data_IF_569952875047
#
_entry.id   IF_569952875047
#
_cell.length_a   1.000
_cell.length_b   1.000
_cell.length_c   1.000
_cell.angle_alpha   90.00
_cell.angle_beta   90.00
_cell.angle_gamma   90.00
#
_symmetry.space_group_name_H-M   'P 1'
#
loop_
_entity.id
_entity.type
_entity.pdbx_description
1 polymer ?
#
# COMPACT_ATOMS: atom_id res chain seq x y z
N UNK A 1 53.22 13.50 -52.52
CA UNK A 1 52.31 11.97 -52.29
C UNK A 1 51.37 12.37 -50.94
N UNK A 2 50.51 12.43 -50.98
CA UNK A 2 49.12 12.67 -50.28
C UNK A 2 48.67 11.26 -50.21
N UNK A 3 49.03 11.04 -48.67
CA UNK A 3 47.78 9.84 -47.96
C UNK A 3 47.13 10.51 -47.63
N UNK A 4 45.75 9.67 -48.33
CA UNK A 4 44.40 9.95 -47.86
C UNK A 4 44.26 8.82 -47.03
N UNK A 5 44.15 8.70 -45.96
CA UNK A 5 43.68 7.71 -44.60
C UNK A 5 41.88 7.88 -44.97
N UNK A 6 41.42 6.78 -45.42
CA UNK A 6 40.16 6.34 -45.61
C UNK A 6 39.65 5.91 -44.18
N UNK A 7 38.55 6.76 -43.55
CA UNK A 7 37.95 6.63 -42.55
C UNK A 7 36.81 5.74 -42.71
N UNK A 8 36.51 4.52 -42.37
CA UNK A 8 35.78 3.54 -42.30
C UNK A 8 34.98 3.87 -41.25
N UNK A 9 33.41 4.40 -41.71
CA UNK A 9 32.46 4.99 -40.41
C UNK A 9 32.06 3.40 -40.68
N UNK A 10 32.02 2.69 -39.50
CA UNK A 10 31.02 1.62 -39.00
C UNK A 10 29.92 2.12 -38.16
N UNK A 11 28.78 2.02 -39.42
CA UNK A 11 27.43 2.23 -38.75
C UNK A 11 26.87 1.19 -37.76
N UNK A 12 26.84 0.84 -36.49
CA UNK A 12 26.34 0.25 -35.75
C UNK A 12 24.84 0.64 -35.51
N UNK A 13 24.04 -0.27 -36.32
CA UNK A 13 22.68 -0.10 -36.13
C UNK A 13 22.14 -0.93 -34.80
N UNK A 14 22.30 -0.36 -33.80
CA UNK A 14 21.51 -1.05 -32.53
C UNK A 14 20.11 -1.30 -33.00
N UNK A 15 19.49 -2.23 -33.30
CA UNK A 15 18.45 -2.68 -33.64
C UNK A 15 17.38 -2.48 -31.57
N UNK A 16 16.69 -1.71 -31.79
CA UNK A 16 16.07 -1.35 -30.74
C UNK A 16 15.17 -2.29 -31.17
N UNK A 17 14.99 -3.66 -30.51
CA UNK A 17 13.46 -4.18 -30.55
C UNK A 17 12.80 -3.23 -29.54
N UNK A 18 11.39 -3.10 -29.89
CA UNK A 18 10.75 -2.55 -28.94
C UNK A 18 10.23 -3.57 -28.33
N UNK A 19 10.27 -3.45 -26.82
CA UNK A 19 9.63 -4.71 -25.39
C UNK A 19 8.18 -3.81 -25.66
N UNK A 20 7.77 -4.81 -27.00
CA UNK A 20 5.87 -4.39 -26.71
C UNK A 20 5.51 -5.24 -25.47
N UNK A 21 5.46 -5.18 -24.42
CA UNK A 21 5.19 -5.51 -23.45
C UNK A 21 4.75 -4.35 -22.57
N UNK A 22 3.48 -4.06 -22.38
CA UNK A 22 3.03 -2.98 -21.92
C UNK A 22 3.58 -2.95 -20.60
N UNK A 23 4.56 -1.45 -20.42
CA UNK A 23 5.38 -1.74 -19.16
C UNK A 23 4.60 -1.30 -18.01
N UNK A 24 4.75 -2.21 -16.73
CA UNK A 24 3.61 -2.61 -15.48
C UNK A 24 4.70 -2.71 -14.22
N UNK A 25 3.89 -1.90 -13.63
CA UNK A 25 4.61 -2.07 -12.09
C UNK A 25 3.61 -2.81 -11.17
N UNK A 26 3.48 -3.84 -10.21
CA UNK A 26 2.72 -4.81 -9.87
C UNK A 26 0.88 -3.97 -10.72
N UNK A 27 1.01 -4.37 -11.46
CA UNK A 27 -0.02 -5.11 -12.30
C UNK A 27 -0.70 -3.66 -13.00
N UNK A 28 -0.85 -2.49 -12.50
CA UNK A 28 -0.82 -1.52 -13.41
C UNK A 28 -0.02 -0.52 -14.31
N UNK A 29 -0.78 0.03 -15.32
CA UNK A 29 -0.20 0.79 -16.31
C UNK A 29 0.66 1.67 -15.98
N UNK A 30 2.47 2.18 -16.93
CA UNK A 30 2.66 3.42 -16.44
C UNK A 30 1.62 4.75 -16.99
N UNK A 31 0.39 4.72 -17.02
CA UNK A 31 -0.28 5.88 -17.36
C UNK A 31 -1.24 5.99 -16.02
N UNK A 32 -1.75 4.28 -14.99
CA UNK A 32 -2.30 4.38 -14.27
C UNK A 32 -1.30 5.17 -12.71
N UNK A 33 -0.31 4.60 -12.92
CA UNK A 33 0.73 5.19 -12.16
C UNK A 33 1.05 6.56 -12.08
N UNK A 34 1.32 7.44 -13.11
CA UNK A 34 1.38 8.48 -13.26
C UNK A 34 0.14 9.34 -12.97
N UNK A 35 -1.09 8.93 -12.24
CA UNK A 35 -1.83 9.41 -11.91
C UNK A 35 -1.94 9.18 -10.47
N UNK A 36 -1.14 8.38 -9.36
CA UNK A 36 -0.72 8.12 -8.23
C UNK A 36 0.14 9.91 -7.84
N UNK A 37 -0.53 9.95 -6.30
CA UNK A 37 -0.28 11.49 -5.87
C UNK A 37 1.44 10.81 -5.28
N UNK A 38 1.45 11.57 -5.70
CA UNK A 38 3.28 12.42 -4.51
C UNK A 38 2.49 13.02 -3.27
N UNK A 39 3.57 12.44 -1.58
CA UNK A 39 2.74 13.22 -0.62
C UNK A 39 2.64 14.48 -1.19
N UNK A 40 1.94 15.45 0.17
CA UNK A 40 2.10 16.88 -0.23
C UNK A 40 3.07 17.40 0.47
N UNK A 41 3.98 17.25 1.01
CA UNK A 41 5.41 17.17 1.58
C UNK A 41 6.34 17.62 0.51
N UNK A 42 6.22 16.87 -0.51
CA UNK A 42 7.20 16.47 -1.66
C UNK A 42 6.48 17.65 -2.51
N UNK A 43 5.11 17.57 -3.01
CA UNK A 43 4.65 18.78 -3.81
C UNK A 43 4.94 19.75 -3.55
N UNK A 44 4.86 20.20 -2.00
CA UNK A 44 5.24 21.88 -1.13
C UNK A 44 6.60 21.83 -1.73
N UNK A 45 8.03 20.65 -1.94
CA UNK A 45 8.85 20.64 -1.54
C UNK A 45 9.00 21.30 -3.36
N UNK A 46 8.57 20.24 -4.41
CA UNK A 46 8.68 20.53 -6.07
C UNK A 46 8.33 21.46 -6.56
N UNK A 47 6.68 22.37 -5.68
CA UNK A 47 6.45 23.60 -6.08
C UNK A 47 7.37 24.81 -6.18
N UNK A 48 8.30 24.77 -4.56
CA UNK A 48 9.11 26.09 -4.34
C UNK A 48 9.90 26.21 -4.87
N UNK A 49 10.54 24.90 -5.13
CA UNK A 49 12.05 24.45 -6.04
C UNK A 49 11.91 24.62 -7.70
N UNK A 50 10.80 23.96 -8.29
CA UNK A 50 10.42 23.70 -9.90
C UNK A 50 9.63 24.67 -10.22
N UNK A 51 8.89 25.57 -9.67
CA UNK A 51 7.71 26.33 -10.07
C UNK A 51 6.74 25.93 -10.77
N UNK A 52 6.36 24.74 -10.02
CA UNK A 52 5.34 24.00 -10.80
C UNK A 52 3.95 24.30 -9.91
N UNK A 53 2.92 24.72 -10.37
CA UNK A 53 1.64 24.80 -9.84
C UNK A 53 0.94 23.60 -9.17
N UNK A 54 0.81 23.78 -7.88
CA UNK A 54 -0.12 22.63 -7.04
C UNK A 54 -1.25 22.02 -7.48
N UNK A 55 -1.56 23.05 -8.89
CA UNK A 55 -2.98 22.47 -9.47
C UNK A 55 -2.47 21.52 -10.48
N UNK A 56 -0.94 21.19 -10.51
CA UNK A 56 -0.38 20.11 -12.06
C UNK A 56 -0.03 19.11 -11.58
N UNK A 57 -0.12 19.58 -9.91
CA UNK A 57 -0.15 17.76 -9.65
C UNK A 57 -1.24 17.16 -8.80
N UNK A 58 -1.63 16.23 -9.06
CA UNK A 58 -2.93 15.80 -8.78
C UNK A 58 -2.58 14.65 -7.51
N UNK A 59 -2.94 15.24 -6.12
CA UNK A 59 -2.83 14.52 -5.20
C UNK A 59 -3.62 12.76 -4.70
N UNK A 60 -4.15 12.72 -5.62
CA UNK A 60 -5.40 11.54 -5.50
C UNK A 60 -3.52 10.07 -5.03
N UNK A 61 -4.03 9.61 -4.15
CA UNK A 61 -3.22 8.48 -3.41
C UNK A 61 -3.92 7.61 -3.92
N UNK A 62 -3.29 5.81 -4.02
CA UNK A 62 -3.82 4.92 -4.44
C UNK A 62 -5.44 4.64 -3.27
N UNK A 63 -5.85 3.52 -3.56
CA UNK A 63 -6.96 2.38 -3.15
C UNK A 63 -6.47 2.34 -1.32
N UNK A 64 -7.54 2.35 -0.31
CA UNK A 64 -6.93 1.80 0.64
C UNK A 64 -8.13 1.36 1.55
N UNK A 65 -8.37 -0.22 1.32
CA UNK A 65 -9.60 -0.67 1.72
C UNK A 65 -9.18 -1.08 3.23
N UNK A 66 -10.08 -0.75 4.10
CA UNK A 66 -10.80 -2.00 4.94
C UNK A 66 -11.28 -3.25 5.17
N UNK A 67 -10.94 -3.92 6.21
CA UNK A 67 -11.65 -4.87 5.94
C UNK A 67 -11.72 -5.45 7.88
N UNK A 68 -13.10 -4.97 8.35
CA UNK A 68 -13.18 -5.21 9.29
C UNK A 68 -14.87 -6.37 10.04
N UNK A 69 -14.34 -6.44 11.20
CA UNK A 69 -15.78 -7.37 11.49
C UNK A 69 -17.26 -6.29 11.84
N UNK A 70 -18.62 -6.82 11.68
CA UNK A 70 -19.23 -5.94 11.10
C UNK A 70 -19.62 -5.31 12.62
N UNK A 71 -19.39 -5.44 13.59
CA UNK A 71 -19.41 -4.87 15.11
C UNK A 71 -18.57 -3.36 15.01
N UNK A 72 -17.65 -3.47 14.43
CA UNK A 72 -16.36 -2.61 14.45
C UNK A 72 -16.51 -1.56 13.55
N UNK A 73 -17.41 -1.63 12.02
CA UNK A 73 -17.22 -0.80 10.96
C UNK A 73 -17.94 0.51 11.65
N UNK A 74 -18.79 0.73 12.58
CA UNK A 74 -19.40 2.52 13.11
C UNK A 74 -18.16 2.89 13.76
N UNK A 75 -17.43 2.48 14.38
CA UNK A 75 -16.02 3.52 14.62
C UNK A 75 -14.98 2.91 14.03
N UNK A 76 -14.72 3.10 12.78
CA UNK A 76 -13.32 3.55 11.13
C UNK A 76 -13.86 5.07 11.09
N UNK A 77 -15.41 5.42 11.37
CA UNK A 77 -14.89 7.09 10.64
C UNK A 77 -14.48 8.05 10.36
N UNK A 78 -13.37 7.91 11.49
CA UNK A 78 -12.41 9.18 11.90
C UNK A 78 -11.08 8.51 11.63
N UNK A 79 -10.85 7.57 11.83
CA UNK A 79 -9.94 6.77 10.35
C UNK A 79 -9.87 6.97 9.51
N UNK A 80 -11.20 6.67 8.82
CA UNK A 80 -10.93 6.97 7.26
C UNK A 80 -11.55 8.31 6.55
N UNK A 81 -11.99 9.46 7.56
CA UNK A 81 -11.81 10.86 7.20
C UNK A 81 -10.35 11.19 7.28
N UNK A 82 -9.47 10.67 7.92
CA UNK A 82 -8.04 10.93 7.76
C UNK A 82 -7.25 10.22 6.88
N UNK A 83 -7.61 8.92 6.13
CA UNK A 83 -7.12 8.58 5.21
C UNK A 83 -7.27 9.20 4.27
N UNK A 84 -8.62 9.46 4.01
CA UNK A 84 -9.21 10.28 2.63
C UNK A 84 -8.74 11.92 2.57
N UNK A 85 -8.90 12.28 3.89
CA UNK A 85 -7.62 13.78 3.93
C UNK A 85 -5.87 13.60 3.57
N UNK A 86 -5.84 12.13 3.80
CA UNK A 86 -4.46 12.12 2.91
C UNK A 86 -4.57 11.93 1.45
N UNK A 87 -5.68 11.80 0.93
CA UNK A 87 -5.73 11.70 -0.54
C UNK A 87 -5.90 10.26 -0.93
N UNK A 88 -6.20 9.42 -0.45
CA UNK A 88 -6.73 7.92 -0.79
C UNK A 88 -8.48 8.16 -1.09
N UNK A 89 -8.38 7.05 -1.90
CA UNK A 89 -9.63 6.82 -2.13
C UNK A 89 -9.95 5.28 -1.14
N UNK A 90 -10.60 5.63 -0.17
CA UNK A 90 -11.13 4.66 1.30
C UNK A 90 -12.44 4.00 0.58
N UNK A 91 -12.06 2.21 1.00
CA UNK A 91 -13.27 1.17 0.68
C UNK A 91 -13.42 0.45 2.21
N UNK A 92 -14.64 0.77 3.07
CA UNK A 92 -14.88 -0.15 4.16
C UNK A 92 -15.63 -1.67 3.39
N UNK A 93 -15.23 -2.51 4.04
CA UNK A 93 -15.85 -3.91 3.64
C UNK A 93 -15.76 -4.83 4.99
N UNK A 94 -17.28 -5.36 5.51
CA UNK A 94 -17.90 -6.26 6.61
C UNK A 94 -17.12 -7.09 6.54
N UNK A 95 -17.14 -8.11 7.41
CA UNK A 95 -17.09 -9.54 7.03
C UNK A 95 -18.44 -10.15 6.76
N UNK A 96 -19.43 -9.42 6.62
CA UNK A 96 -20.80 -10.06 5.78
C UNK A 96 -20.77 -9.97 4.46
N UNK A 97 -19.53 -8.54 4.24
CA UNK A 97 -19.82 -8.23 2.55
C UNK A 97 -18.44 -9.31 2.36
N UNK A 98 -17.55 -9.80 2.69
CA UNK A 98 -16.62 -10.15 2.29
C UNK A 98 -16.60 -11.71 2.30
N UNK A 99 -17.89 -12.15 3.11
CA UNK A 99 -17.96 -14.05 3.52
C UNK A 99 -16.31 -14.08 4.85
N UNK A 100 -16.53 -15.12 5.63
CA UNK A 100 -16.41 -15.21 6.87
C UNK A 100 -14.84 -16.06 6.37
N UNK A 101 -14.09 -16.52 5.89
CA UNK A 101 -12.96 -17.15 5.30
C UNK A 101 -12.19 -16.45 4.99
N UNK A 102 -10.84 -16.62 5.26
CA UNK A 102 -9.85 -16.12 4.31
C UNK A 102 -9.64 -16.26 2.71
N UNK A 103 -10.04 -16.98 2.49
CA UNK A 103 -10.27 -17.43 1.08
C UNK A 103 -11.20 -16.10 0.52
N UNK A 104 -12.38 -15.96 1.32
CA UNK A 104 -13.60 -14.93 0.38
C UNK A 104 -13.21 -13.22 0.69
N UNK A 105 -12.66 -13.18 1.86
CA UNK A 105 -11.47 -11.83 1.85
C UNK A 105 -10.43 -11.88 1.16
N UNK A 106 -10.03 -12.77 1.02
CA UNK A 106 -9.18 -12.46 -0.57
C UNK A 106 -9.37 -12.58 -1.82
N UNK A 107 -10.63 -13.14 -2.25
CA UNK A 107 -11.50 -12.99 -3.09
C UNK A 107 -12.29 -11.75 -3.49
N UNK A 108 -12.79 -10.99 -2.15
CA UNK A 108 -13.00 -9.57 -2.18
C UNK A 108 -12.01 -8.97 -2.52
N UNK A 109 -10.57 -8.63 -2.03
CA UNK A 109 -9.33 -7.93 -1.77
C UNK A 109 -9.05 -7.70 -4.03
N UNK A 110 -9.20 -9.33 -4.45
CA UNK A 110 -9.30 -9.77 -5.76
C UNK A 110 -9.99 -8.83 -6.39
N UNK A 111 -11.59 -8.96 -6.24
CA UNK A 111 -12.38 -8.25 -7.19
C UNK A 111 -12.15 -6.61 -6.52
N UNK A 112 -11.84 -6.01 -4.74
CA UNK A 112 -11.90 -4.44 -5.35
C UNK A 112 -10.47 -4.22 -6.34
N UNK A 113 -9.23 -4.91 -5.81
CA UNK A 113 -8.28 -4.53 -7.38
C UNK A 113 -8.57 -4.47 -8.29
N UNK A 114 -9.54 -5.92 -9.20
CA UNK A 114 -10.28 -5.75 -10.53
C UNK A 114 -10.69 -4.37 -10.72
N UNK A 115 -11.66 -3.80 -9.87
CA UNK A 115 -12.15 -2.81 -10.17
C UNK A 115 -11.81 -1.56 -9.62
N UNK A 116 -10.86 -1.28 -8.69
CA UNK A 116 -10.10 -0.18 -8.55
C UNK A 116 -8.54 -0.87 -8.88
N UNK A 117 -7.65 -0.61 -10.40
CA UNK A 117 -5.92 -1.17 -9.95
C UNK A 117 -5.01 -0.04 -9.23
N UNK A 118 -5.74 0.84 -8.64
CA UNK A 118 -4.95 1.82 -7.76
C UNK A 118 -5.13 1.55 -6.56
N UNK A 119 -5.82 0.33 -5.90
CA UNK A 119 -5.46 -0.22 -4.86
C UNK A 119 -4.39 -0.64 -4.43
N UNK A 120 -3.68 0.15 -3.33
CA UNK A 120 -2.45 -0.03 -2.76
C UNK A 120 -1.93 -0.73 -1.53
N UNK A 121 -3.30 -0.37 -0.63
CA UNK A 121 -3.09 -0.66 0.93
C UNK A 121 -4.33 -1.74 1.42
N UNK A 122 -4.50 -2.24 1.78
CA UNK A 122 -5.22 -3.72 2.81
C UNK A 122 -5.25 -3.62 4.04
N UNK A 123 -5.92 -2.84 4.90
CA UNK A 123 -6.03 -2.80 6.36
C UNK A 123 -7.03 -3.89 6.83
N UNK A 124 -6.93 -5.51 7.59
CA UNK A 124 -7.24 -6.27 8.39
C UNK A 124 -7.55 -5.29 9.79
N UNK A 125 -8.75 -5.43 10.55
CA UNK A 125 -9.15 -4.90 11.94
C UNK A 125 -9.51 -6.22 12.40
N UNK A 126 -8.78 -6.30 13.14
CA UNK A 126 -9.18 -7.67 14.20
C UNK A 126 -7.65 -8.67 14.46
N UNK A 127 -8.22 -9.66 15.41
CA UNK A 127 -7.05 -10.98 15.40
C UNK A 127 -7.83 -12.05 14.75
N UNK A 128 -7.22 -12.77 14.49
CA UNK A 128 -7.48 -14.23 13.91
C UNK A 128 -8.55 -14.87 14.70
N UNK A 129 -8.86 -14.51 16.16
CA UNK A 129 -9.58 -15.18 16.80
C UNK A 129 -10.27 -14.13 18.04
N UNK A 130 -11.33 -14.41 18.85
CA UNK A 130 -11.48 -13.58 19.77
C UNK A 130 -12.32 -12.38 20.01
N UNK A 131 -12.15 -11.20 20.52
CA UNK A 131 -13.40 -10.29 20.28
C UNK A 131 -13.88 -9.69 18.62
N UNK A 132 -12.71 -9.29 17.98
CA UNK A 132 -12.51 -8.83 17.06
C UNK A 132 -11.87 -9.84 15.87
N UNK A 133 -12.91 -11.39 15.42
CA UNK A 133 -12.18 -12.08 14.42
C UNK A 133 -12.21 -11.49 13.16
N UNK A 134 -11.07 -11.47 13.29
CA UNK A 134 -11.05 -11.62 11.30
C UNK A 134 -9.77 -12.48 11.17
N UNK A 135 -10.63 -13.16 10.30
CA UNK A 135 -9.60 -14.56 9.76
C UNK A 135 -8.19 -14.32 8.96
N UNK A 136 -7.85 -15.53 8.98
CA UNK A 136 -6.11 -15.49 8.55
C UNK A 136 -6.03 -16.71 7.26
N UNK A 137 -4.95 -17.15 7.10
CA UNK A 137 -4.41 -18.01 6.67
C UNK A 137 -3.23 -18.72 7.65
N UNK A 138 -3.12 -20.11 7.05
CA UNK A 138 -2.07 -20.92 8.17
C UNK A 138 -1.05 -21.66 7.44
N UNK A 139 0.05 -21.63 8.12
CA UNK A 139 1.64 -22.39 6.92
C UNK A 139 2.58 -23.20 8.00
N UNK A 140 2.95 -23.93 6.91
CA UNK A 140 3.98 -24.57 7.84
C UNK A 140 3.46 -25.63 8.84
N UNK A 141 4.56 -26.53 9.33
CA UNK A 141 3.90 -27.91 10.32
C UNK A 141 3.30 -27.30 11.55
N UNK A 142 4.05 -25.87 11.94
CA UNK A 142 3.63 -25.32 13.32
C UNK A 142 1.87 -24.60 12.70
N UNK A 143 1.30 -24.74 12.06
CA UNK A 143 0.18 -23.92 11.35
C UNK A 143 0.15 -22.59 12.00
N UNK A 144 1.76 -22.06 11.59
CA UNK A 144 1.86 -20.60 11.83
C UNK A 144 0.40 -19.54 11.20
N UNK A 145 0.37 -18.38 11.66
CA UNK A 145 -0.51 -17.67 11.29
C UNK A 145 0.17 -16.88 10.31
N UNK A 146 -0.79 -16.41 9.11
CA UNK A 146 0.02 -15.51 7.90
C UNK A 146 -0.85 -14.83 6.98
N UNK A 147 -0.21 -13.55 7.13
CA UNK A 147 -1.48 -12.41 6.74
C UNK A 147 -1.38 -12.64 4.57
N UNK A 148 -0.06 -13.17 4.75
CA UNK A 148 1.05 -12.87 2.98
C UNK A 148 0.25 -13.18 1.98
N UNK A 149 -0.52 -13.83 2.43
CA UNK A 149 -1.23 -14.66 1.20
C UNK A 149 -2.71 -13.68 0.57
N UNK A 150 -3.05 -12.81 1.60
CA UNK A 150 -4.02 -11.92 0.80
C UNK A 150 -3.44 -10.78 0.16
N UNK A 151 -2.28 -10.63 0.05
CA UNK A 151 -1.09 -9.74 -0.80
C UNK A 151 -0.69 -10.19 -2.08
N UNK A 152 -0.93 -11.43 -2.57
CA UNK A 152 -0.51 -12.18 -3.89
C UNK A 152 -1.95 -12.31 -4.31
N UNK A 153 -2.37 -11.72 -5.36
CA UNK A 153 -3.46 -11.26 -6.11
C UNK A 153 -3.81 -12.18 -7.89
N UNK A 154 -2.27 -11.27 -8.09
CA UNK A 154 -2.23 -11.02 -9.40
C UNK A 154 -1.08 -12.31 -9.43
N UNK A 155 -1.45 -12.89 -11.08
CA UNK A 155 -0.10 -14.06 -11.86
C UNK A 155 -0.03 -15.21 -10.15
N UNK A 156 1.47 -15.52 -10.09
CA UNK A 156 1.57 -16.89 -10.21
C UNK A 156 2.82 -16.79 -9.09
N UNK A 157 3.47 -15.93 -8.43
CA UNK A 157 4.74 -15.61 -8.50
C UNK A 157 4.49 -15.01 -6.74
N UNK A 158 5.40 -14.64 -6.44
CA UNK A 158 5.78 -14.34 -4.59
C UNK A 158 5.56 -12.73 -4.43
N UNK A 159 5.46 -12.01 -5.58
CA UNK A 159 5.50 -10.55 -5.23
C UNK A 159 4.20 -10.39 -5.12
N UNK A 160 4.31 -9.05 -3.63
CA UNK A 160 3.19 -8.90 -3.63
C UNK A 160 2.62 -7.41 -4.15
N UNK A 161 1.28 -8.02 -4.66
CA UNK A 161 0.37 -6.90 -5.28
C UNK A 161 -0.44 -5.75 -4.33
N UNK A 162 -0.78 -5.76 -2.95
CA UNK A 162 -0.89 -4.80 -2.54
C UNK A 162 -0.17 -5.16 -0.80
N UNK A 163 -0.03 -3.89 -0.39
CA UNK A 163 0.37 -3.78 1.11
C UNK A 163 -0.43 -3.95 2.11
N UNK A 164 -1.06 -5.33 2.66
CA UNK A 164 -1.63 -5.90 3.72
C UNK A 164 -0.78 -5.46 5.19
N UNK A 165 -1.83 -4.73 5.87
CA UNK A 165 -1.46 -4.95 7.46
C UNK A 165 -2.76 -5.19 8.31
N UNK A 166 -2.40 -5.73 9.65
CA UNK A 166 -3.02 -5.61 10.32
C UNK A 166 -2.99 -5.20 11.63
N UNK A 167 -4.80 -4.78 12.31
CA UNK A 167 -4.70 -4.23 13.60
C UNK A 167 -5.40 -5.21 14.70
N UNK A 168 -4.58 -5.76 14.86
CA UNK A 168 -4.87 -7.28 16.55
C UNK A 168 -5.37 -6.37 17.54
N UNK A 169 -6.49 -6.60 17.61
CA UNK A 169 -7.59 -5.57 18.83
C UNK A 169 -8.17 -6.91 19.83
N UNK A 170 -8.36 -6.18 21.24
CA UNK A 170 -9.02 -7.10 21.95
C UNK A 170 -10.47 -6.56 22.17
N UNK A 171 -10.53 -5.45 22.21
CA UNK A 171 -11.27 -4.51 22.38
C UNK A 171 -11.31 -2.50 21.44
N UNK A 172 -12.66 -2.31 21.68
CA UNK A 172 -12.94 -1.04 21.24
C UNK A 172 -11.79 0.10 21.50
N UNK A 173 -10.84 0.22 22.78
CA UNK A 173 -10.07 0.81 23.70
C UNK A 173 -9.50 0.69 23.33
N UNK A 174 -8.54 -0.62 23.12
CA UNK A 174 -7.47 -0.67 21.93
C UNK A 174 -7.51 -0.01 20.54
N UNK A 175 -8.57 -0.22 19.75
CA UNK A 175 -8.78 0.64 18.42
C UNK A 175 -8.79 2.12 18.55
N UNK A 176 -9.70 2.36 19.58
CA UNK A 176 -9.34 4.17 19.67
C UNK A 176 -7.56 4.69 20.09
N UNK A 177 -7.21 3.67 20.68
CA UNK A 177 -5.24 4.09 21.23
C UNK A 177 -4.29 3.88 19.62
N UNK A 178 -4.65 2.55 19.07
CA UNK A 178 -4.10 2.56 17.61
C UNK A 178 -4.31 3.57 17.14
N UNK A 179 -5.65 4.13 16.46
CA UNK A 179 -5.59 5.00 15.73
C UNK A 179 -5.17 6.21 16.36
N UNK A 180 -5.72 6.76 18.02
CA UNK A 180 -4.73 7.69 17.90
C UNK A 180 -3.70 8.05 17.71
N UNK A 181 -2.89 6.79 18.16
CA UNK A 181 -1.28 7.10 18.09
C UNK A 181 -1.01 7.27 16.53
N UNK A 182 -1.52 6.65 15.57
CA UNK A 182 -1.78 6.61 13.84
C UNK A 182 -1.74 7.83 13.69
N UNK A 183 -2.86 8.83 13.58
CA UNK A 183 -3.38 9.64 13.74
C UNK A 183 -2.41 10.58 14.09
N UNK A 184 -1.95 10.84 15.10
CA UNK A 184 -1.08 12.11 15.64
C UNK A 184 0.30 11.73 15.01
N UNK A 185 0.94 10.65 15.15
CA UNK A 185 2.09 10.31 14.42
C UNK A 185 2.46 11.08 13.50
N UNK A 186 0.87 10.93 12.12
CA UNK A 186 1.34 11.43 11.20
C UNK A 186 0.96 12.61 11.09
N UNK A 187 0.23 13.68 11.86
CA UNK A 187 -0.49 14.47 11.53
C UNK A 187 1.22 15.55 12.28
N UNK A 188 1.70 15.21 13.19
CA UNK A 188 2.88 15.69 13.90
C UNK A 188 3.75 14.64 15.47
N UNK A 189 4.69 14.47 13.94
CA UNK A 189 5.45 13.41 14.70
C UNK A 189 6.58 14.31 15.84
N UNK A 190 6.81 15.48 15.46
CA UNK A 190 7.55 16.17 16.55
C UNK A 190 6.98 17.03 17.49
N UNK A 191 5.70 16.37 17.77
CA UNK A 191 4.94 17.02 19.13
C UNK A 191 5.04 16.72 20.33
N UNK A 192 5.71 15.61 20.52
CA UNK A 192 6.25 14.83 21.75
C UNK A 192 7.47 14.98 21.64
N UNK A 193 8.41 14.29 23.04
CA UNK A 193 9.63 14.80 23.26
C UNK A 193 10.55 14.15 22.33
N UNK A 194 11.25 14.38 21.04
CA UNK A 194 12.01 14.50 20.15
C UNK A 194 13.20 13.46 20.39
N UNK A 195 13.42 13.07 21.84
CA UNK A 195 14.82 11.84 22.25
C UNK A 195 14.37 10.67 21.88
N UNK A 196 13.08 10.38 21.54
CA UNK A 196 12.80 8.86 20.57
C UNK A 196 13.24 8.89 19.40
N UNK A 197 13.20 9.66 18.11
CA UNK A 197 13.76 9.69 16.93
C UNK A 197 15.09 9.06 17.12
N UNK A 198 15.56 9.37 17.97
CA UNK A 198 17.43 9.00 18.02
C UNK A 198 17.32 7.41 18.84
N UNK A 199 16.45 6.62 18.99
CA UNK A 199 16.31 5.19 20.04
C UNK A 199 15.84 4.74 18.93
N UNK A 200 16.54 3.29 18.58
CA UNK A 200 16.02 2.36 18.26
C UNK A 200 16.31 1.09 18.80
N UNK A 201 14.94 0.55 18.84
CA UNK A 201 14.72 -1.13 19.53
C UNK A 201 15.03 -2.16 18.62
N UNK A 202 15.58 -2.97 18.63
CA UNK A 202 15.90 -4.58 17.86
C UNK A 202 15.32 -5.93 18.99
N UNK A 203 14.59 -6.06 18.07
CA UNK A 203 13.77 -7.65 19.17
C UNK A 203 14.57 -8.97 17.88
N UNK A 204 15.57 -9.73 18.59
CA UNK A 204 15.04 -11.10 17.62
C UNK A 204 14.80 -12.24 18.54
N UNK A 205 14.55 -12.82 18.11
CA UNK A 205 14.26 -14.53 18.73
C UNK A 205 14.99 -15.27 18.80
N UNK A 206 15.80 -16.48 19.09
CA UNK A 206 15.98 -17.86 19.20
C UNK A 206 14.82 -18.86 18.67
N UNK A 207 14.82 -19.30 16.95
CA UNK A 207 14.09 -20.72 16.80
C UNK A 207 15.00 -21.52 16.88
#
# INVERSE_FOLDING_TARGET
>A
MHHIKKLTLLLTFSLSIPLTGEESFRGKSLDELAGTSIPISFMNLVSNNYDILPSQINPQRGGYLIISPDGIAAYLDDFVEFKESQGFDVYVMTLSETGPSAGDIKSSIDSKLSEDPMLEYVLLIGDVDGFAECPSFYYGPENDVTDQQYSHLVGDDVIPDVFVGRLSIDSLSDLAVIFSKAIQYARDPLAFDQDWLDRGLVVAGNY
#
